data_IF_552619683689
#
_entry.id   IF_552619683689
#
_cell.length_a   1.000
_cell.length_b   1.000
_cell.length_c   1.000
_cell.angle_alpha   90.00
_cell.angle_beta   90.00
_cell.angle_gamma   90.00
#
_symmetry.space_group_name_H-M   'P 1'
#
loop_
_entity.id
_entity.type
_entity.pdbx_description
1 polymer ?
#
# COMPACT_ATOMS: atom_id res chain seq x y z
N UNK A 1 -6.66 3.39 -5.61
CA UNK A 1 -5.90 5.00 -5.85
C UNK A 1 -7.33 5.29 -7.01
N UNK A 2 -7.26 6.83 -6.96
CA UNK A 2 -8.35 7.68 -7.49
C UNK A 2 -7.67 7.95 -9.13
N UNK A 3 -8.54 7.99 -9.70
CA UNK A 3 -8.32 7.83 -11.47
C UNK A 3 -8.76 8.86 -11.84
N UNK A 4 -8.12 10.16 -11.97
CA UNK A 4 -8.59 11.57 -12.12
C UNK A 4 -9.71 11.30 -13.95
N UNK A 5 -9.09 10.64 -14.39
CA UNK A 5 -9.12 10.59 -16.31
C UNK A 5 -10.89 9.67 -16.39
N UNK A 6 -11.00 8.95 -15.49
CA UNK A 6 -12.01 8.20 -15.17
C UNK A 6 -13.03 8.44 -14.17
N UNK A 7 -12.57 9.74 -13.66
CA UNK A 7 -13.42 10.08 -12.11
C UNK A 7 -14.00 9.15 -11.36
N UNK A 8 -13.23 8.00 -10.77
CA UNK A 8 -13.51 6.92 -10.43
C UNK A 8 -12.38 6.71 -9.60
N UNK A 9 -12.66 5.49 -8.89
CA UNK A 9 -12.09 4.77 -7.97
C UNK A 9 -11.20 3.35 -8.47
N UNK A 10 -10.14 3.14 -8.38
CA UNK A 10 -9.52 1.61 -8.44
C UNK A 10 -8.93 1.40 -7.37
N UNK A 11 -9.62 -0.57 -7.04
CA UNK A 11 -9.18 -0.94 -5.88
C UNK A 11 -8.91 -2.61 -6.16
N UNK A 12 -8.17 -3.08 -5.48
CA UNK A 12 -7.78 -4.86 -5.52
C UNK A 12 -9.17 -5.23 -4.76
N UNK A 13 -9.41 -6.65 -5.23
CA UNK A 13 -9.85 -7.85 -4.74
C UNK A 13 -8.43 -9.00 -4.93
N UNK A 14 -7.62 -8.93 -3.66
CA UNK A 14 -6.21 -9.84 -4.00
C UNK A 14 -6.51 -10.89 -3.80
N UNK A 15 -7.66 -11.48 -2.81
CA UNK A 15 -7.91 -13.03 -3.51
C UNK A 15 -8.29 -13.60 -4.27
N UNK A 16 -9.04 -12.62 -5.08
CA UNK A 16 -9.47 -13.20 -6.85
C UNK A 16 -9.05 -12.83 -7.64
N UNK A 17 -7.19 -11.82 -7.51
CA UNK A 17 -6.93 -11.70 -8.63
C UNK A 17 -6.91 -10.97 -9.66
N UNK A 18 -8.04 -9.60 -8.88
CA UNK A 18 -9.01 -8.98 -9.61
C UNK A 18 -8.53 -7.36 -9.14
N UNK A 19 -9.16 -6.25 -10.46
CA UNK A 19 -8.92 -4.78 -9.74
C UNK A 19 -10.04 -4.83 -10.39
N UNK A 20 -11.13 -3.79 -9.65
CA UNK A 20 -12.76 -2.91 -9.90
C UNK A 20 -11.95 -1.67 -9.84
N UNK A 21 -12.76 -1.01 -10.83
CA UNK A 21 -13.10 0.13 -11.49
C UNK A 21 -14.44 0.31 -10.68
N UNK A 22 -14.61 1.40 -9.73
CA UNK A 22 -16.02 2.53 -9.27
C UNK A 22 -15.82 3.23 -9.71
N UNK A 23 -17.02 3.89 -10.70
CA UNK A 23 -16.86 5.30 -10.89
C UNK A 23 -19.06 5.75 -10.74
N UNK A 24 -19.39 7.07 -10.14
CA UNK A 24 -20.65 7.31 -10.00
C UNK A 24 -21.38 7.09 -10.97
N UNK A 25 -21.30 7.62 -12.11
CA UNK A 25 -21.85 7.02 -13.05
C UNK A 25 -22.37 5.64 -13.55
N UNK A 26 -20.89 4.94 -13.47
CA UNK A 26 -21.31 3.63 -14.17
C UNK A 26 -21.47 2.33 -12.94
N UNK A 27 -21.61 2.76 -11.52
CA UNK A 27 -21.13 1.58 -10.42
C UNK A 27 -19.68 0.99 -10.56
N UNK A 28 -19.72 -0.07 -10.19
CA UNK A 28 -19.02 -1.14 -10.25
C UNK A 28 -18.73 -1.84 -11.17
N UNK A 29 -17.40 -2.01 -11.82
CA UNK A 29 -17.23 -3.09 -12.88
C UNK A 29 -15.68 -3.73 -12.89
N UNK A 30 -15.59 -4.68 -13.30
CA UNK A 30 -14.19 -5.65 -13.30
C UNK A 30 -13.69 -4.69 -14.48
N UNK A 31 -12.21 -4.23 -14.02
CA UNK A 31 -11.48 -3.42 -14.64
C UNK A 31 -10.07 -4.28 -15.20
N UNK A 32 -9.68 -5.20 -14.37
CA UNK A 32 -8.34 -5.63 -14.48
C UNK A 32 -8.23 -7.70 -14.14
N UNK A 33 -8.14 -8.47 -14.86
CA UNK A 33 -8.11 -9.79 -14.76
C UNK A 33 -6.84 -10.51 -15.38
N UNK A 34 -5.88 -11.10 -15.05
CA UNK A 34 -5.46 -11.08 -13.62
C UNK A 34 -4.44 -9.77 -13.47
N UNK A 35 -4.54 -9.46 -12.22
CA UNK A 35 -4.26 -8.20 -11.11
C UNK A 35 -2.66 -8.80 -11.09
N UNK A 36 -1.86 -9.62 -10.48
CA UNK A 36 -0.79 -9.45 -9.57
C UNK A 36 -0.66 -11.62 -9.90
N UNK A 37 -1.31 -12.15 -10.39
CA UNK A 37 -0.97 -13.50 -10.39
C UNK A 37 -0.78 -13.64 -12.03
N UNK A 38 0.34 -13.60 -12.83
CA UNK A 38 0.42 -13.57 -14.49
C UNK A 38 1.40 -15.15 -15.00
N UNK A 39 1.57 -15.45 -13.64
CA UNK A 39 2.79 -16.94 -13.95
C UNK A 39 4.39 -16.28 -13.86
N UNK A 40 4.46 -15.03 -13.48
CA UNK A 40 6.13 -14.39 -14.00
C UNK A 40 6.86 -14.69 -12.45
N UNK A 41 6.25 -15.08 -11.78
CA UNK A 41 7.38 -15.16 -10.33
C UNK A 41 6.62 -16.64 -9.91
N UNK A 42 7.72 -17.48 -8.84
CA UNK A 42 7.27 -18.84 -8.66
C UNK A 42 6.21 -17.96 -7.52
N UNK A 43 5.21 -18.92 -7.59
CA UNK A 43 4.36 -18.69 -5.84
C UNK A 43 3.19 -19.83 -5.90
N UNK A 44 2.62 -19.81 -4.49
CA UNK A 44 2.09 -20.98 -3.80
C UNK A 44 0.75 -20.84 -3.53
N UNK A 45 0.32 -19.51 -4.18
CA UNK A 45 -0.94 -18.59 -3.86
C UNK A 45 -1.02 -17.61 -4.87
N UNK A 46 -2.65 -17.73 -5.29
CA UNK A 46 -3.10 -17.30 -6.39
C UNK A 46 -3.64 -15.65 -6.16
N UNK A 47 -2.99 -14.89 -4.88
CA UNK A 47 -3.27 -13.36 -4.93
C UNK A 47 -2.82 -12.35 -5.74
N UNK A 48 -3.64 -11.39 -5.82
CA UNK A 48 -3.56 -10.63 -7.40
C UNK A 48 -2.36 -9.62 -6.84
N UNK A 49 -2.78 -8.16 -7.14
CA UNK A 49 -2.54 -7.03 -6.76
C UNK A 49 -2.49 -6.77 -5.35
N UNK A 50 -2.10 -5.56 -4.65
CA UNK A 50 -2.55 -5.11 -3.17
C UNK A 50 -2.74 -3.74 -3.73
N UNK A 51 -1.65 -2.86 -3.15
CA UNK A 51 -1.78 -1.14 -3.46
C UNK A 51 -1.17 -1.06 -5.08
N UNK A 52 -2.01 0.04 -5.24
CA UNK A 52 -1.94 0.33 -6.39
C UNK A 52 -1.68 2.18 -6.23
N UNK A 53 -1.05 2.87 -7.09
CA UNK A 53 -0.49 4.03 -7.30
C UNK A 53 -0.68 4.36 -8.89
N UNK A 54 -0.51 5.20 -9.36
CA UNK A 54 -0.37 6.15 -10.78
C UNK A 54 1.05 7.05 -10.33
N UNK A 55 1.73 6.70 -11.63
CA UNK A 55 3.23 7.42 -11.59
C UNK A 55 2.74 8.99 -12.21
N UNK A 56 3.65 9.64 -12.43
CA UNK A 56 3.57 11.27 -13.30
C UNK A 56 2.99 10.66 -14.75
N UNK A 57 3.51 10.49 -15.30
CA UNK A 57 2.67 9.84 -16.83
C UNK A 57 1.65 9.31 -16.64
N UNK A 58 0.74 9.07 -15.29
CA UNK A 58 -0.79 8.32 -15.31
C UNK A 58 -0.50 7.03 -15.48
N UNK A 59 0.42 6.04 -16.01
CA UNK A 59 0.60 4.80 -15.91
C UNK A 59 0.22 4.05 -14.53
N UNK A 60 -0.50 3.08 -14.10
CA UNK A 60 -0.95 2.25 -12.90
C UNK A 60 0.37 1.41 -12.73
N UNK A 61 0.53 2.00 -11.22
CA UNK A 61 1.70 1.07 -10.61
C UNK A 61 1.21 0.05 -10.05
N UNK A 62 1.23 -1.61 -9.81
CA UNK A 62 0.91 -2.43 -8.89
C UNK A 62 1.83 -2.66 -8.21
N UNK A 63 1.27 -3.34 -6.77
CA UNK A 63 2.38 -4.40 -5.99
C UNK A 63 1.46 -5.68 -5.86
N UNK A 64 2.46 -6.32 -7.35
CA UNK A 64 1.88 -7.84 -6.93
C UNK A 64 2.35 -8.75 -6.22
N UNK A 65 1.22 -9.38 -5.69
CA UNK A 65 1.47 -10.62 -4.64
C UNK A 65 1.73 -11.89 -5.24
N UNK A 66 0.81 -12.26 -6.20
CA UNK A 66 0.93 -13.30 -7.05
C UNK A 66 2.75 -13.52 -7.59
N UNK A 67 2.87 -12.10 -8.65
CA UNK A 67 4.09 -11.82 -9.41
C UNK A 67 5.41 -11.74 -8.49
N UNK A 68 5.05 -11.44 -7.08
CA UNK A 68 6.60 -10.91 -5.82
C UNK A 68 6.98 -9.70 -6.92
N UNK A 69 6.12 -8.84 -7.70
CA UNK A 69 7.10 -7.95 -7.86
C UNK A 69 5.97 -6.55 -7.48
N UNK A 70 6.95 -5.16 -8.50
CA UNK A 70 6.25 -3.96 -8.76
C UNK A 70 6.57 -4.25 -10.21
N UNK A 71 4.88 -3.76 -10.87
CA UNK A 71 4.78 -3.64 -12.42
C UNK A 71 3.87 -2.61 -12.73
N UNK A 72 4.31 -1.94 -13.68
CA UNK A 72 3.71 -1.01 -14.29
C UNK A 72 2.93 -1.59 -15.54
N UNK A 73 2.06 -1.02 -15.78
CA UNK A 73 0.71 -1.31 -16.74
C UNK A 73 0.26 0.17 -17.11
N UNK A 74 1.53 0.07 -18.63
CA UNK A 74 1.35 0.93 -19.57
C UNK A 74 0.17 0.79 -20.80
N UNK A 75 -0.42 1.98 -20.74
CA UNK A 75 -1.43 2.55 -22.26
C UNK A 75 -2.83 1.37 -21.48
N UNK A 76 -2.72 1.46 -20.12
CA UNK A 76 -4.15 0.54 -20.17
C UNK A 76 -5.41 1.04 -20.30
N UNK A 77 -5.42 2.30 -20.65
CA UNK A 77 -7.27 2.78 -21.05
C UNK A 77 -7.61 2.46 -22.28
N UNK A 78 -6.50 1.69 -23.61
CA UNK A 78 -7.00 1.36 -24.42
C UNK A 78 -6.39 0.27 -25.78
N UNK A 79 -5.92 -0.53 -24.52
CA UNK A 79 -5.07 -2.02 -25.11
C UNK A 79 -5.07 -2.95 -24.07
N UNK A 80 -4.97 -4.28 -24.51
CA UNK A 80 -4.67 -5.40 -24.11
C UNK A 80 -3.75 -5.25 -22.33
N UNK A 81 -3.61 -5.86 -21.42
CA UNK A 81 -2.89 -5.00 -20.14
C UNK A 81 -1.57 -6.03 -20.60
N UNK A 82 -0.69 -4.97 -20.17
CA UNK A 82 0.75 -5.41 -20.44
C UNK A 82 1.55 -5.04 -19.32
N UNK A 83 1.94 -6.06 -18.72
CA UNK A 83 2.73 -5.69 -17.57
C UNK A 83 4.15 -5.87 -17.98
N UNK A 84 5.16 -4.44 -17.51
CA UNK A 84 6.31 -4.27 -17.79
C UNK A 84 6.85 -4.67 -15.80
N UNK A 85 7.45 -5.10 -15.75
CA UNK A 85 7.95 -5.47 -14.51
C UNK A 85 8.89 -4.18 -13.88
N UNK A 86 9.11 -3.71 -13.02
CA UNK A 86 10.23 -2.68 -12.78
C UNK A 86 10.86 -3.35 -11.61
N UNK A 87 10.83 -4.03 -10.51
CA UNK A 87 11.38 -4.55 -10.20
C UNK A 87 10.84 -6.11 -9.06
N UNK A 88 11.43 -7.00 -8.87
CA UNK A 88 11.33 -8.38 -8.73
C UNK A 88 12.16 -8.98 -7.96
N UNK A 89 13.75 -8.66 -7.70
CA UNK A 89 14.09 -9.02 -7.12
C UNK A 89 15.46 -7.93 -5.98
N UNK A 90 15.97 -8.78 -5.06
CA UNK A 90 16.87 -7.70 -4.23
C UNK A 90 17.92 -8.61 -4.55
N UNK A 91 19.00 -8.19 -4.56
CA UNK A 91 20.26 -8.81 -4.69
C UNK A 91 20.40 -10.36 -4.93
N UNK A 92 19.87 -10.51 -6.16
CA UNK A 92 19.57 -11.55 -6.98
C UNK A 92 18.54 -12.87 -5.84
N UNK A 93 17.55 -12.49 -5.37
CA UNK A 93 16.66 -13.20 -4.72
C UNK A 93 15.09 -12.19 -4.78
N UNK A 94 14.22 -13.18 -4.65
CA UNK A 94 12.97 -12.95 -4.85
C UNK A 94 12.29 -11.88 -3.90
N UNK A 95 11.54 -10.89 -4.25
CA UNK A 95 11.11 -10.07 -3.23
C UNK A 95 10.04 -11.08 -2.44
N UNK A 96 9.62 -11.06 -1.00
CA UNK A 96 8.46 -11.46 -0.79
C UNK A 96 7.35 -11.54 -1.53
N UNK A 97 6.26 -10.07 -1.05
CA UNK A 97 4.84 -9.87 -1.83
C UNK A 97 4.78 -8.50 -1.64
N UNK A 98 5.56 -7.29 -2.71
CA UNK A 98 5.20 -6.42 -2.23
C UNK A 98 3.69 -5.99 -2.19
N UNK A 99 3.73 -4.96 -1.23
CA UNK A 99 2.34 -4.92 -0.65
C UNK A 99 1.73 -3.58 -0.97
N UNK A 100 2.55 -1.98 -0.44
CA UNK A 100 1.54 -1.14 -0.76
C UNK A 100 2.83 -0.12 -1.26
N UNK A 101 2.45 1.00 -1.60
CA UNK A 101 3.69 2.06 -2.04
C UNK A 101 3.46 3.77 -2.44
N UNK A 102 3.83 4.33 -1.79
CA UNK A 102 4.44 5.55 -1.99
C UNK A 102 5.66 6.08 -2.81
N UNK A 103 4.99 7.39 -4.03
CA UNK A 103 6.16 7.95 -4.71
C UNK A 103 6.59 9.65 -4.26
N UNK A 104 7.69 9.36 -4.00
CA UNK A 104 8.58 10.70 -4.05
C UNK A 104 8.22 11.44 -5.62
N UNK A 105 8.67 13.30 -5.11
CA UNK A 105 8.34 14.30 -6.15
C UNK A 105 9.31 14.04 -7.02
N UNK A 106 10.60 13.34 -6.99
CA UNK A 106 11.48 12.97 -8.19
C UNK A 106 10.65 11.30 -9.01
N UNK A 107 9.67 10.88 -8.46
CA UNK A 107 8.93 9.40 -9.13
C UNK A 107 9.84 8.53 -8.74
N UNK A 108 10.67 8.11 -7.65
CA UNK A 108 10.58 6.93 -7.06
C UNK A 108 9.98 6.26 -6.42
N UNK A 109 10.41 4.89 -6.25
CA UNK A 109 8.64 4.41 -5.51
C UNK A 109 9.60 4.12 -3.76
N UNK A 110 8.47 4.50 -3.33
CA UNK A 110 8.54 3.53 -1.95
C UNK A 110 7.65 2.47 -1.58
N UNK A 111 8.52 0.90 -1.18
CA UNK A 111 7.14 0.45 -1.57
C UNK A 111 7.24 -1.17 -0.04
N UNK A 112 6.73 -1.56 0.48
CA UNK A 112 6.77 -2.63 1.53
C UNK A 112 6.52 -4.08 1.15
N UNK A 113 7.21 -4.56 1.29
CA UNK A 113 7.51 -6.49 1.09
C UNK A 113 7.00 -7.45 1.81
N UNK A 114 5.99 -7.62 2.80
CA UNK A 114 6.01 -8.53 3.81
C UNK A 114 5.31 -9.48 3.03
N UNK A 115 5.37 -10.78 3.55
CA UNK A 115 5.54 -12.20 2.99
C UNK A 115 3.95 -12.80 2.74
N UNK A 116 3.04 -11.70 2.86
CA UNK A 116 1.12 -11.71 2.95
C UNK A 116 0.97 -12.56 1.59
N UNK A 117 1.66 -12.32 0.34
CA UNK A 117 1.50 -12.89 -0.71
C UNK A 117 1.91 -14.51 -0.76
N UNK A 118 2.84 -14.91 -0.20
CA UNK A 118 3.01 -16.42 0.24
C UNK A 118 2.02 -17.07 1.07
N UNK A 119 2.67 -18.73 0.84
CA UNK A 119 0.80 -19.05 1.54
C UNK A 119 1.34 -19.77 2.68
N UNK A 120 2.19 -19.66 3.02
CA UNK A 120 2.77 -20.21 4.69
C UNK A 120 3.38 -18.49 5.45
N UNK A 121 3.54 -17.71 4.90
CA UNK A 121 3.97 -16.36 5.25
C UNK A 121 5.56 -16.19 5.79
N UNK A 122 6.24 -15.57 6.91
CA UNK A 122 7.58 -16.14 7.08
C UNK A 122 8.23 -17.28 7.06
N UNK A 123 7.78 -18.84 7.20
CA UNK A 123 7.98 -19.63 7.23
C UNK A 123 7.47 -20.59 5.87
N UNK A 124 7.39 -19.61 4.70
CA UNK A 124 7.03 -20.29 3.29
C UNK A 124 8.61 -20.62 2.18
N UNK A 125 8.91 -21.96 2.07
CA UNK A 125 9.92 -22.74 1.45
C UNK A 125 10.40 -21.23 0.69
N UNK A 126 9.34 -20.75 -0.68
CA UNK A 126 9.43 -19.89 -1.73
C UNK A 126 10.19 -18.61 -0.68
N UNK A 127 10.26 -18.42 -0.03
CA UNK A 127 10.88 -16.94 0.84
C UNK A 127 12.10 -16.62 1.03
N UNK A 128 13.14 -16.10 0.08
CA UNK A 128 14.37 -15.86 -0.15
C UNK A 128 14.99 -15.28 1.09
N UNK A 129 14.26 -14.04 0.75
CA UNK A 129 15.15 -12.78 1.88
C UNK A 129 14.55 -13.25 3.13
N UNK A 130 15.42 -12.92 4.30
CA UNK A 130 15.16 -13.53 5.81
C UNK A 130 14.94 -12.26 6.94
N UNK A 131 13.89 -11.53 5.77
CA UNK A 131 13.46 -10.34 6.59
C UNK A 131 12.24 -9.77 5.31
N UNK A 132 11.06 -8.83 6.47
CA UNK A 132 10.12 -8.59 5.24
C UNK A 132 10.91 -6.32 5.40
N UNK A 133 10.98 -6.21 4.13
CA UNK A 133 11.99 -4.56 3.66
C UNK A 133 10.82 -3.90 3.48
N UNK A 134 11.31 -2.92 3.76
CA UNK A 134 10.91 -1.86 2.91
C UNK A 134 12.01 -1.02 1.74
N UNK A 135 11.19 -1.12 0.75
CA UNK A 135 12.45 -0.66 -0.67
C UNK A 135 12.41 0.47 -1.00
N UNK A 136 13.36 1.49 -1.80
CA UNK A 136 13.25 2.34 -2.53
C UNK A 136 13.87 1.57 -3.91
N UNK A 137 12.72 1.91 -4.96
CA UNK A 137 13.29 1.92 -6.95
C UNK A 137 12.98 3.40 -7.17
N UNK A 138 14.19 3.23 -8.24
CA UNK A 138 13.76 4.41 -9.38
C UNK A 138 14.01 3.68 -10.40
N UNK A 139 14.08 4.32 -11.81
CA UNK A 139 14.38 3.93 -13.14
C UNK A 139 15.50 4.24 -13.16
N UNK A 140 16.63 5.05 -12.69
CA UNK A 140 18.31 5.14 -12.88
C UNK A 140 18.93 4.15 -11.21
N UNK A 141 18.42 3.72 -10.62
CA UNK A 141 19.13 3.46 -9.56
C UNK A 141 18.66 1.78 -9.67
N UNK A 142 19.57 0.69 -8.96
CA UNK A 142 19.23 -0.42 -8.80
C UNK A 142 18.25 -0.08 -7.26
N UNK A 143 17.21 -1.12 -7.06
CA UNK A 143 16.69 -1.09 -5.83
C UNK A 143 17.38 -1.37 -4.54
N UNK A 144 17.31 -0.63 -3.92
CA UNK A 144 18.03 -0.36 -2.49
C UNK A 144 17.31 -0.45 -1.48
N UNK A 145 17.67 -1.60 -0.28
CA UNK A 145 16.55 -1.74 0.99
C UNK A 145 16.74 -0.40 1.67
N UNK A 146 15.59 0.17 2.41
CA UNK A 146 15.44 1.51 3.36
C UNK A 146 15.51 0.84 4.69
N UNK A 147 14.68 0.10 4.67
CA UNK A 147 14.50 -0.57 6.60
C UNK A 147 13.66 -1.93 6.19
N UNK A 148 14.29 -2.77 7.41
CA UNK A 148 14.77 -4.29 7.42
C UNK A 148 14.03 -4.67 8.76
N UNK A 149 13.75 -3.90 10.13
CA UNK A 149 13.39 -4.32 11.02
C UNK A 149 12.23 -3.96 11.48
N UNK A 150 10.93 -4.04 10.48
CA UNK A 150 10.01 -4.41 10.96
C UNK A 150 9.50 -5.61 10.86
N UNK A 151 8.75 -6.09 11.67
CA UNK A 151 7.75 -7.35 11.36
C UNK A 151 6.92 -7.60 10.36
N UNK A 152 5.70 -6.99 10.20
CA UNK A 152 5.44 -6.75 9.24
C UNK A 152 4.89 -5.21 8.53
N UNK A 153 5.82 -4.97 7.95
CA UNK A 153 5.86 -3.48 7.13
C UNK A 153 4.65 -3.68 6.08
N UNK A 154 3.75 -2.80 6.46
CA UNK A 154 2.27 -2.67 5.32
C UNK A 154 2.20 -1.29 4.77
N UNK A 155 1.38 -0.50 5.08
CA UNK A 155 0.83 1.12 4.35
C UNK A 155 2.06 1.98 4.70
N UNK A 156 2.53 2.30 3.73
CA UNK A 156 3.26 3.32 3.77
C UNK A 156 2.85 5.15 3.07
N UNK A 157 3.59 5.95 3.98
CA UNK A 157 2.97 7.51 3.29
C UNK A 157 4.21 8.01 3.60
N UNK A 158 4.56 9.18 2.79
CA UNK A 158 5.32 10.42 3.69
C UNK A 158 4.76 11.36 3.83
N UNK A 159 5.73 12.37 4.29
CA UNK A 159 5.32 13.72 4.63
C UNK A 159 5.27 14.80 3.95
N UNK A 160 4.58 15.67 3.40
CA UNK A 160 4.11 16.91 2.31
C UNK A 160 6.13 17.45 2.35
N UNK A 161 6.48 17.45 2.52
CA UNK A 161 8.27 17.73 2.72
C UNK A 161 8.96 16.94 2.20
N UNK A 162 8.48 15.51 2.85
CA UNK A 162 9.16 14.11 2.05
C UNK A 162 10.60 13.98 2.66
N UNK A 163 10.62 14.40 4.07
CA UNK A 163 11.68 14.60 5.18
C UNK A 163 11.32 13.05 6.02
N UNK A 164 10.14 13.14 6.09
CA UNK A 164 9.64 11.98 7.11
C UNK A 164 8.98 10.94 5.98
N UNK A 165 9.28 9.39 6.56
CA UNK A 165 8.25 8.77 6.17
C UNK A 165 7.53 7.84 7.30
N UNK A 166 6.05 7.50 7.17
CA UNK A 166 5.02 6.80 8.02
C UNK A 166 5.17 5.34 7.51
N UNK A 167 5.39 4.57 8.36
CA UNK A 167 5.07 3.06 7.79
C UNK A 167 4.29 2.21 8.93
N UNK A 168 3.16 1.63 8.45
CA UNK A 168 2.72 0.96 9.66
C UNK A 168 3.04 -0.75 9.86
N UNK A 169 3.33 -1.07 10.70
CA UNK A 169 3.40 -2.38 11.36
C UNK A 169 2.03 -3.12 11.72
N UNK A 170 1.44 -4.15 10.79
CA UNK A 170 0.47 -4.88 10.91
C UNK A 170 0.87 -5.93 11.55
N UNK A 171 1.23 -5.79 12.62
CA UNK A 171 1.71 -7.33 13.63
C UNK A 171 0.91 -7.43 14.77
N UNK A 172 -0.16 -8.34 14.95
CA UNK A 172 -0.48 -8.05 16.25
C UNK A 172 0.09 -7.88 17.79
N UNK A 173 0.67 -8.76 17.74
CA UNK A 173 2.14 -8.14 18.82
C UNK A 173 3.14 -6.92 19.25
N UNK A 174 2.33 -6.49 17.71
CA UNK A 174 3.40 -5.24 17.59
C UNK A 174 2.92 -4.21 16.99
N UNK A 175 1.56 -3.79 16.69
CA UNK A 175 0.60 -3.18 15.55
C UNK A 175 1.06 -1.46 16.15
N UNK A 176 2.13 -0.78 15.34
CA UNK A 176 2.61 0.56 15.78
C UNK A 176 2.76 1.25 14.22
N UNK A 177 2.74 2.43 14.24
CA UNK A 177 3.32 2.99 13.45
C UNK A 177 4.63 3.92 13.51
N UNK A 178 5.86 3.28 12.36
CA UNK A 178 6.41 3.91 13.00
C UNK A 178 7.27 5.09 11.71
N UNK A 179 7.61 6.01 11.95
CA UNK A 179 8.16 7.14 11.52
C UNK A 179 9.51 7.47 11.23
N UNK A 180 10.13 7.08 10.11
CA UNK A 180 11.60 6.98 9.82
C UNK A 180 12.07 8.74 9.28
N UNK A 181 13.39 9.18 9.71
CA UNK A 181 13.82 10.72 8.74
C UNK A 181 14.16 9.30 7.11
N UNK A 182 13.77 10.47 6.01
CA UNK A 182 14.02 10.27 5.07
C UNK A 182 15.69 10.59 4.43
N UNK A 183 16.85 9.59 4.26
CA UNK A 183 17.86 9.81 3.91
C UNK A 183 18.45 9.53 2.34
N UNK A 184 19.41 10.26 1.63
CA UNK A 184 19.31 9.65 0.35
C UNK A 184 19.76 7.75 0.43
N UNK A 185 20.25 7.32 1.53
CA UNK A 185 20.68 6.13 1.21
C UNK A 185 20.25 5.32 1.95
N UNK A 186 18.77 5.69 2.60
CA UNK A 186 17.76 5.23 3.60
C UNK A 186 17.20 6.19 4.16
N UNK A 187 16.67 5.03 5.08
CA UNK A 187 15.55 5.68 6.73
C UNK A 187 16.26 5.69 7.19
N UNK A 188 16.49 6.43 8.29
CA UNK A 188 17.22 6.51 9.95
C UNK A 188 15.96 6.88 10.84
N UNK A 189 16.60 6.99 11.92
CA UNK A 189 15.81 7.07 13.40
C UNK A 189 14.42 6.66 13.28
N UNK A 190 14.88 5.50 13.18
CA UNK A 190 13.30 5.17 13.17
C UNK A 190 12.52 5.23 15.16
N UNK A 191 11.39 5.58 15.19
CA UNK A 191 10.65 5.85 16.29
C UNK A 191 9.47 5.34 15.74
N UNK A 192 8.48 5.50 17.57
CA UNK A 192 7.04 5.14 16.72
C UNK A 192 6.52 6.02 17.02
N UNK A 193 5.56 6.16 15.81
CA UNK A 193 4.98 7.41 15.69
C UNK A 193 3.66 7.35 16.49
N UNK A 194 2.76 5.99 16.67
CA UNK A 194 2.02 6.28 17.27
C UNK A 194 1.60 4.78 17.13
N UNK A 195 1.17 4.48 18.93
CA UNK A 195 1.01 2.80 18.88
C UNK A 195 -0.47 2.63 19.04
N UNK A 196 -1.20 1.80 18.60
CA UNK A 196 -1.97 0.94 18.05
C UNK A 196 -2.26 -0.17 19.00
N UNK A 197 -0.99 -0.67 20.16
CA UNK A 197 -1.61 -1.74 20.61
C UNK A 197 -2.60 -2.21 21.92
N UNK A 198 -2.98 -0.77 22.17
CA UNK A 198 -4.35 -0.94 23.16
C UNK A 198 -5.57 -0.84 22.45
N UNK A 199 -5.57 -0.07 21.25
CA UNK A 199 -6.55 0.36 20.60
C UNK A 199 -7.09 -1.61 19.82
N UNK A 200 -6.29 -1.93 19.34
CA UNK A 200 -6.04 -3.62 18.85
C UNK A 200 -6.55 -4.18 19.73
N UNK A 201 -6.75 -3.95 20.91
CA UNK A 201 -7.08 -5.38 22.20
C UNK A 201 -8.54 -4.75 22.04
N UNK A 202 -9.21 -3.71 21.84
CA UNK A 202 -10.91 -3.44 21.67
C UNK A 202 -11.25 -3.44 20.75
N UNK A 203 -10.91 -2.97 19.64
CA UNK A 203 -11.27 -2.82 18.65
C UNK A 203 -10.98 -3.65 17.05
N UNK A 204 -11.45 -3.98 16.21
CA UNK A 204 -11.34 -4.69 15.36
C UNK A 204 -10.32 -4.14 14.25
N UNK A 205 -9.17 -5.12 13.44
CA UNK A 205 -7.96 -4.14 12.82
C UNK A 205 -6.79 -3.88 13.41
N UNK A 206 -5.89 -4.26 12.48
CA UNK A 206 -4.44 -3.54 12.75
C UNK A 206 -4.60 -2.69 11.55
N UNK A 207 -3.01 -1.53 11.84
CA UNK A 207 -2.74 -0.66 10.98
C UNK A 207 -2.32 -1.91 9.47
N UNK A 208 -2.58 -1.15 8.75
CA UNK A 208 -3.07 -1.44 7.07
C UNK A 208 -2.58 -0.29 6.42
N UNK A 209 -3.47 0.51 5.60
CA UNK A 209 -3.38 1.45 4.47
C UNK A 209 -3.16 2.85 5.07
N UNK A 210 -1.80 4.26 5.00
CA UNK A 210 -1.88 5.18 5.11
C UNK A 210 -1.94 5.70 4.01
N UNK A 211 -2.67 7.22 4.10
CA UNK A 211 -2.34 8.48 3.27
C UNK A 211 -2.55 9.85 4.08
N UNK A 212 -1.50 10.61 3.78
CA UNK A 212 -1.09 12.18 3.53
C UNK A 212 -2.16 12.89 2.99
N UNK A 213 -2.80 13.75 3.87
CA UNK A 213 -3.74 14.29 3.66
C UNK A 213 -3.04 15.71 3.53
N UNK A 214 -3.70 16.73 2.29
CA UNK A 214 -2.45 17.88 1.97
C UNK A 214 -2.92 18.54 3.03
N UNK A 215 -3.71 18.62 4.48
CA UNK A 215 -3.52 19.43 5.97
C UNK A 215 -2.37 19.10 6.20
N UNK A 216 -1.59 17.64 6.10
CA UNK A 216 -0.65 17.39 7.24
C UNK A 216 -1.05 16.58 7.99
N UNK A 217 -2.82 15.96 7.89
CA UNK A 217 -3.08 14.72 8.64
C UNK A 217 -2.75 13.63 7.73
N UNK A 218 -2.52 12.48 8.67
CA UNK A 218 -2.51 11.38 8.38
C UNK A 218 -3.63 10.25 8.52
N UNK A 219 -4.08 9.50 7.34
CA UNK A 219 -5.74 9.13 7.65
C UNK A 219 -4.57 7.30 7.61
N UNK A 220 -4.91 6.89 8.75
CA UNK A 220 -4.33 5.57 8.37
C UNK A 220 -5.67 4.15 9.23
N UNK A 221 -5.62 3.24 7.86
CA UNK A 221 -6.56 2.11 8.23
C UNK A 221 -6.13 1.48 9.35
N UNK A 222 -6.58 0.81 10.27
CA UNK A 222 -6.47 0.70 11.66
C UNK A 222 -7.43 -0.07 12.61
N UNK A 223 -6.84 -0.23 14.19
CA UNK A 223 -7.75 -0.48 14.47
C UNK A 223 -9.28 0.40 14.98
N UNK A 224 -10.47 -0.34 14.72
CA UNK A 224 -12.02 0.20 13.91
C UNK A 224 -12.47 1.23 13.40
N UNK A 225 -11.39 1.11 12.41
CA UNK A 225 -11.58 2.12 10.94
C UNK A 225 -10.98 2.72 10.47
N UNK A 226 -10.48 4.34 10.55
CA UNK A 226 -9.69 5.09 9.71
C UNK A 226 -9.40 6.11 11.27
N UNK A 227 -8.15 6.32 11.35
CA UNK A 227 -7.47 7.31 12.26
C UNK A 227 -6.81 8.20 12.00
N UNK A 228 -7.01 9.25 12.73
CA UNK A 228 -6.66 11.02 11.73
C UNK A 228 -5.83 11.37 12.96
N UNK A 229 -4.31 11.43 12.29
CA UNK A 229 -3.64 11.12 13.10
C UNK A 229 -2.51 13.23 13.00
N UNK A 230 -2.40 13.90 13.82
CA UNK A 230 -1.52 14.53 12.97
C UNK A 230 -0.33 14.43 13.28
N UNK A 231 0.47 15.68 12.88
CA UNK A 231 1.87 15.68 12.75
C UNK A 231 2.99 14.85 13.74
N UNK A 232 2.03 15.21 14.96
CA UNK A 232 2.99 14.93 16.17
C UNK A 232 2.37 13.20 16.66
N UNK A 233 1.63 12.81 15.77
CA UNK A 233 1.36 11.29 16.40
C UNK A 233 -0.41 11.72 17.74
N UNK A 234 -0.98 12.57 17.37
CA UNK A 234 -1.62 12.86 18.45
C UNK A 234 -3.03 12.42 17.64
N UNK A 235 -3.84 11.52 18.09
CA UNK A 235 -4.80 10.87 17.67
C UNK A 235 -6.33 12.29 18.02
N UNK A 236 -7.02 12.62 16.49
CA UNK A 236 -7.75 13.53 16.05
C UNK A 236 -8.91 13.01 16.82
N UNK A 237 -9.51 11.83 16.39
CA UNK A 237 -10.79 10.58 15.90
C UNK A 237 -10.11 9.81 14.65
N UNK A 238 -11.45 8.91 14.83
CA UNK A 238 -11.57 7.40 14.29
C UNK A 238 -12.78 7.79 13.03
N UNK A 239 -12.80 7.30 11.84
CA UNK A 239 -13.83 7.18 10.88
C UNK A 239 -14.24 5.74 11.24
N UNK A 240 -14.82 5.31 11.27
CA UNK A 240 -15.88 3.89 11.88
C UNK A 240 -16.56 3.38 11.45
N UNK A 241 -16.22 2.86 9.34
CA UNK A 241 -17.52 1.86 8.84
C UNK A 241 -18.09 1.17 9.31
N UNK A 242 -17.39 0.66 10.46
CA UNK A 242 -18.09 -0.93 11.33
C UNK A 242 -17.54 -2.31 10.30
N UNK A 243 -16.42 -2.26 9.80
CA UNK A 243 -15.79 -3.40 9.54
C UNK A 243 -14.38 -2.61 9.40
N UNK A 244 -13.29 -3.87 9.14
CA UNK A 244 -11.90 -3.87 9.06
C UNK A 244 -12.51 -3.27 7.99
N UNK A 245 -11.25 -2.12 8.10
CA UNK A 245 -11.04 -1.30 6.66
C UNK A 245 -9.19 -1.69 6.27
N UNK A 246 -9.08 -1.71 5.18
CA UNK A 246 -7.35 -2.39 4.42
C UNK A 246 -6.91 -1.01 3.96
N UNK A 247 -7.44 0.12 3.27
CA UNK A 247 -6.82 0.87 2.57
C UNK A 247 -7.99 2.49 2.70
N UNK A 248 -7.28 3.18 2.31
CA UNK A 248 -8.23 4.83 1.62
C UNK A 248 -7.55 5.37 0.71
N UNK A 249 -8.71 6.20 0.49
CA UNK A 249 -7.83 7.34 -1.11
C UNK A 249 -8.37 8.46 -0.75
N UNK A 250 -8.02 9.31 -1.32
CA UNK A 250 -8.65 10.57 -1.14
C UNK A 250 -8.98 11.06 -3.03
N UNK A 251 -10.36 11.82 -2.98
CA UNK A 251 -10.42 12.07 -4.98
C UNK A 251 -9.68 12.74 -5.19
N UNK A 252 -9.57 13.60 -6.14
CA UNK A 252 -8.81 14.86 -6.47
C UNK A 252 -8.53 15.61 -5.79
N UNK A 253 -9.64 15.96 -5.23
CA UNK A 253 -10.00 17.57 -4.35
C UNK A 253 -10.08 17.85 -2.85
N UNK A 254 -9.44 16.02 -2.74
CA UNK A 254 -9.87 15.59 -0.86
C UNK A 254 -11.03 16.21 -0.55
N UNK A 255 -12.04 15.77 -0.96
CA UNK A 255 -13.43 16.38 -0.74
C UNK A 255 -14.30 15.01 0.04
N UNK A 256 -13.59 13.77 -0.61
CA UNK A 256 -14.09 12.43 -0.32
C UNK A 256 -12.72 11.45 0.12
N UNK A 257 -13.08 10.78 1.07
CA UNK A 257 -12.58 9.61 1.05
C UNK A 257 -13.06 8.43 0.72
N UNK A 258 -12.74 7.56 -0.03
CA UNK A 258 -13.01 6.53 -0.27
C UNK A 258 -12.33 5.21 0.37
N UNK A 259 -12.70 4.79 1.21
CA UNK A 259 -12.33 3.28 2.22
C UNK A 259 -12.87 1.56 1.44
N UNK A 260 -11.90 0.67 1.43
CA UNK A 260 -11.89 -0.40 1.13
C UNK A 260 -12.20 -1.09 3.10
N UNK A 261 -13.00 -1.87 3.11
CA UNK A 261 -13.67 -2.09 4.21
C UNK A 261 -14.27 -3.04 4.24
N UNK A 262 -13.35 -4.50 4.13
CA UNK A 262 -13.98 -5.63 4.41
C UNK A 262 -14.43 -6.34 2.74
N UNK A 263 -15.85 -6.44 2.16
CA UNK A 263 -16.66 -6.54 1.17
C UNK A 263 -17.46 -5.15 0.75
N UNK A 264 -17.05 -4.00 1.43
CA UNK A 264 -17.60 -3.01 1.13
C UNK A 264 -16.38 -1.77 0.21
N UNK A 265 -16.61 -1.23 -0.60
CA UNK A 265 -16.15 0.33 -0.94
C UNK A 265 -17.08 1.46 -0.13
N UNK A 266 -16.61 2.20 0.68
CA UNK A 266 -17.45 3.34 1.33
C UNK A 266 -17.18 4.45 1.00
N UNK A 267 -17.59 5.53 0.88
CA UNK A 267 -17.26 7.10 0.76
C UNK A 267 -17.72 8.10 1.73
N UNK A 268 -16.62 8.69 2.16
CA UNK A 268 -17.25 9.66 3.16
C UNK A 268 -16.70 11.16 2.72
N UNK A 269 -17.74 11.84 2.81
CA UNK A 269 -17.44 13.19 2.47
C UNK A 269 -17.11 13.58 3.79
N UNK A 270 -15.52 14.72 3.08
CA UNK A 270 -14.85 15.53 4.45
C UNK A 270 -15.25 16.97 4.19
N UNK A 271 -15.33 17.85 5.16
CA UNK A 271 -15.78 19.02 5.61
C UNK A 271 -14.51 19.89 5.65
#
# INVERSE_FOLDING_TARGET
>A
VWVPELNGILFSDVPNNKAYLWTEKKGLSLFLYPSGMTNHAPNNKSDGSNGLGLDSDGNLILCQHGDRSISRLNNWFFEEPKYEVLVDHFNGKWLNSPNDLVFDKQGSIYFTDPPYGLRNGDEDDLKELNFNGVFKWSAREEVKLVEKNMSRPNGIALSLDEKTAYVANSDPTNDVIMAFDVLDDGFSNGRIFFDGNILSQTREGLFDGLKMHSSGIIFATGPGGVLLLDSMGVHLGTIMPGKKTANCTFDKDERYLYLTSTDVLARVKLN
#
